data_IF_493221607292
#
_entry.id   IF_493221607292
#
_cell.length_a   1.000
_cell.length_b   1.000
_cell.length_c   1.000
_cell.angle_alpha   90.00
_cell.angle_beta   90.00
_cell.angle_gamma   90.00
#
_symmetry.space_group_name_H-M   'P 1'
#
loop_
_entity.id
_entity.type
_entity.pdbx_description
1 polymer ?
#
# COMPACT_ATOMS: atom_id res chain seq x y z
N UNK A 1 -8.23 18.83 17.94
CA UNK A 1 -7.91 17.72 16.62
C UNK A 1 -6.66 16.98 16.81
N UNK A 2 -6.79 15.78 16.39
CA UNK A 2 -5.91 14.77 16.79
C UNK A 2 -5.11 15.08 15.33
N UNK A 3 -4.11 15.31 15.44
CA UNK A 3 -3.32 15.27 14.19
C UNK A 3 -2.31 14.33 13.76
N UNK A 4 -2.39 13.48 13.09
CA UNK A 4 -1.21 12.59 12.32
C UNK A 4 -0.54 12.49 11.13
N UNK A 5 0.87 12.81 11.63
CA UNK A 5 1.82 12.02 10.27
C UNK A 5 2.10 11.23 10.20
N UNK A 6 1.87 10.93 8.95
CA UNK A 6 2.22 9.26 8.39
C UNK A 6 3.75 9.34 7.25
N UNK A 7 4.26 8.71 7.71
CA UNK A 7 5.48 8.69 6.77
C UNK A 7 5.24 6.83 6.36
N UNK A 8 5.57 6.93 4.89
CA UNK A 8 5.49 6.25 4.12
C UNK A 8 6.34 5.84 3.48
N UNK A 9 7.07 4.60 2.92
CA UNK A 9 8.09 3.80 2.63
C UNK A 9 8.01 4.18 1.48
N UNK A 10 8.84 4.43 0.56
CA UNK A 10 8.77 4.95 -1.14
C UNK A 10 9.00 3.76 -1.69
N UNK A 11 8.05 3.55 -2.30
CA UNK A 11 7.89 1.89 -3.59
C UNK A 11 8.52 2.55 -4.76
N UNK A 12 9.04 1.52 -5.21
CA UNK A 12 9.45 1.47 -6.97
C UNK A 12 8.62 1.21 -7.80
N UNK A 13 7.45 2.44 -8.26
CA UNK A 13 6.58 2.53 -8.45
C UNK A 13 6.78 3.83 -9.33
N UNK A 14 6.31 4.16 -11.13
CA UNK A 14 6.72 5.04 -11.69
C UNK A 14 7.42 6.08 -11.43
N UNK A 15 6.85 7.18 -11.32
CA UNK A 15 8.43 7.96 -11.14
C UNK A 15 8.92 7.88 -9.83
N UNK A 16 8.70 7.09 -8.63
CA UNK A 16 8.99 6.60 -7.59
C UNK A 16 10.32 6.01 -7.87
N UNK A 17 10.85 5.32 -9.40
CA UNK A 17 11.73 4.31 -9.16
C UNK A 17 13.18 5.08 -9.47
N UNK A 18 12.73 6.64 -9.67
CA UNK A 18 14.20 7.51 -10.01
C UNK A 18 14.28 8.45 -8.94
N UNK A 19 13.62 8.23 -7.68
CA UNK A 19 14.11 9.02 -6.75
C UNK A 19 15.00 9.00 -5.78
N UNK A 20 15.91 9.28 -5.24
CA UNK A 20 17.04 8.89 -4.31
C UNK A 20 17.06 7.87 -3.88
N UNK A 21 17.61 8.27 -2.02
CA UNK A 21 17.84 6.40 -1.59
C UNK A 21 16.44 6.35 -1.04
N UNK A 22 16.34 4.92 -0.83
CA UNK A 22 15.51 3.99 -0.45
C UNK A 22 16.00 4.55 1.52
N UNK A 23 14.62 4.93 2.15
CA UNK A 23 14.73 5.23 3.49
C UNK A 23 13.68 3.83 4.08
N UNK A 24 14.35 3.51 4.84
CA UNK A 24 13.26 2.62 5.78
C UNK A 24 12.71 3.33 6.93
N UNK A 25 10.94 2.88 7.05
CA UNK A 25 10.62 3.34 8.40
C UNK A 25 11.23 3.39 9.60
N UNK A 26 12.34 2.36 10.00
CA UNK A 26 12.99 2.69 11.05
C UNK A 26 13.89 3.69 11.23
N UNK A 27 13.82 4.45 10.43
CA UNK A 27 15.22 5.61 10.09
C UNK A 27 14.30 7.06 10.62
N UNK A 28 13.20 6.73 10.87
CA UNK A 28 12.65 7.62 12.16
C UNK A 28 12.39 7.22 13.37
N UNK A 29 12.47 6.19 13.67
CA UNK A 29 12.86 5.90 15.31
C UNK A 29 13.99 6.24 15.46
N UNK A 30 15.52 5.52 14.73
CA UNK A 30 16.00 6.07 15.28
C UNK A 30 16.67 7.31 15.07
N UNK A 31 16.09 8.39 14.65
CA UNK A 31 16.31 9.59 14.68
C UNK A 31 15.15 10.51 15.86
N UNK A 32 14.48 10.01 15.70
CA UNK A 32 13.19 9.95 17.10
C UNK A 32 12.99 9.03 18.09
N UNK A 33 14.27 8.46 18.82
CA UNK A 33 14.00 7.66 19.94
C UNK A 33 13.12 7.45 20.92
N UNK A 34 12.36 8.79 21.28
CA UNK A 34 11.20 9.21 22.14
C UNK A 34 10.11 9.00 21.82
N UNK A 35 9.69 8.18 20.74
CA UNK A 35 8.48 7.85 19.47
C UNK A 35 7.93 6.25 20.44
N UNK A 36 7.39 6.11 21.61
CA UNK A 36 6.71 5.48 21.93
C UNK A 36 5.45 4.61 21.39
N UNK A 37 5.33 3.47 20.90
CA UNK A 37 4.92 2.64 20.49
C UNK A 37 3.58 2.77 20.98
N UNK A 38 2.24 3.31 20.28
CA UNK A 38 1.03 3.48 20.86
C UNK A 38 -0.51 2.23 20.15
N UNK A 39 -0.22 2.05 19.13
CA UNK A 39 -1.16 1.76 18.16
C UNK A 39 -1.11 1.03 16.97
N UNK A 40 -2.34 0.18 16.38
CA UNK A 40 -2.11 0.39 14.95
C UNK A 40 -3.44 0.74 14.48
N UNK A 41 -3.47 1.26 12.68
CA UNK A 41 -4.38 2.10 12.61
C UNK A 41 -4.22 1.64 11.08
N UNK A 42 -5.13 0.39 10.62
CA UNK A 42 -4.68 -0.15 9.71
C UNK A 42 -3.85 -0.81 9.57
N UNK A 43 -2.81 -0.05 8.11
CA UNK A 43 -1.51 -0.74 7.74
C UNK A 43 -0.43 -0.02 8.76
N UNK A 44 -0.92 1.24 9.72
CA UNK A 44 0.14 2.64 10.11
C UNK A 44 0.38 1.88 11.52
N UNK A 45 1.59 1.28 11.58
CA UNK A 45 2.35 1.45 13.16
C UNK A 45 2.09 2.86 13.95
N UNK A 46 1.51 3.31 14.71
CA UNK A 46 1.37 4.29 15.24
C UNK A 46 2.37 4.65 17.00
N UNK A 47 2.66 5.60 16.93
CA UNK A 47 3.60 5.88 17.71
C UNK A 47 3.60 7.83 18.37
N UNK A 48 3.98 7.39 19.38
CA UNK A 48 3.21 8.73 20.26
C UNK A 48 4.77 9.56 20.77
N UNK A 49 4.85 10.50 20.91
CA UNK A 49 6.11 11.81 21.69
C UNK A 49 5.55 11.60 23.15
N UNK A 50 6.18 11.52 24.40
CA UNK A 50 5.29 12.05 25.70
C UNK A 50 4.73 13.63 25.75
N UNK A 51 3.93 13.12 26.26
CA UNK A 51 3.12 14.33 25.83
C UNK A 51 2.39 15.04 24.89
N UNK A 52 2.22 14.54 23.89
CA UNK A 52 1.88 14.75 22.47
C UNK A 52 0.93 14.53 22.05
N UNK A 53 -0.44 15.25 21.37
CA UNK A 53 -1.59 15.30 21.44
C UNK A 53 -1.93 14.72 19.75
N UNK A 54 -0.91 14.34 19.09
CA UNK A 54 -0.87 14.17 18.01
C UNK A 54 0.35 12.67 17.89
N UNK A 55 -0.07 12.08 16.83
CA UNK A 55 0.76 10.77 16.62
C UNK A 55 1.02 10.85 15.16
N UNK A 56 2.26 9.60 15.27
CA UNK A 56 3.23 9.29 14.17
C UNK A 56 3.00 8.17 13.63
N UNK A 57 2.56 7.76 12.19
CA UNK A 57 2.25 6.60 11.84
C UNK A 57 3.35 6.53 10.71
N UNK A 58 3.81 5.31 10.95
CA UNK A 58 4.52 4.46 9.87
C UNK A 58 4.27 3.27 9.46
N UNK A 59 3.74 3.43 7.69
CA UNK A 59 3.95 2.57 6.76
C UNK A 59 4.96 1.77 6.02
N UNK A 60 5.01 1.13 6.36
CA UNK A 60 6.41 0.10 5.87
C UNK A 60 6.28 -0.83 4.37
N UNK A 61 5.99 -0.80 3.35
CA UNK A 61 5.01 -1.83 2.15
C UNK A 61 6.66 -2.34 1.83
N UNK A 62 7.93 -1.97 2.14
CA UNK A 62 8.96 -2.28 1.68
C UNK A 62 10.06 -2.99 3.02
N UNK A 63 10.17 -2.74 3.72
CA UNK A 63 10.76 -3.06 4.83
C UNK A 63 10.27 -4.13 5.87
N UNK A 64 8.53 -3.93 5.69
CA UNK A 64 7.78 -4.87 6.89
C UNK A 64 6.77 -4.68 5.87
N UNK A 65 6.51 -5.55 4.85
CA UNK A 65 5.42 -6.19 4.17
C UNK A 65 3.95 -6.36 5.20
N UNK A 66 2.71 -6.08 4.60
CA UNK A 66 1.96 -6.60 5.55
C UNK A 66 0.80 -6.85 4.51
N UNK A 67 0.93 -7.99 3.28
CA UNK A 67 0.48 -8.51 2.62
C UNK A 67 -1.05 -9.92 2.92
N UNK A 68 -0.09 -10.15 4.43
CA UNK A 68 -0.95 -10.92 4.71
C UNK A 68 -2.54 -10.45 5.58
N UNK A 69 -2.27 -9.50 5.57
CA UNK A 69 -3.72 -8.51 6.43
C UNK A 69 -4.16 -7.86 5.08
N UNK A 70 -3.57 -7.72 3.78
CA UNK A 70 -3.91 -6.69 3.07
C UNK A 70 -5.51 -7.31 2.66
N UNK A 71 -6.69 -6.81 2.64
CA UNK A 71 -8.28 -6.63 2.07
C UNK A 71 -8.20 -5.89 0.84
N UNK A 72 -7.42 -5.40 0.56
CA UNK A 72 -7.13 -4.30 -0.54
C UNK A 72 -7.12 -4.40 -2.05
N UNK A 73 -8.35 -4.54 -2.89
CA UNK A 73 -8.24 -4.02 -4.27
C UNK A 73 -8.90 -3.09 -4.60
N UNK A 74 -8.17 -2.85 -6.26
CA UNK A 74 -8.39 -1.44 -6.67
C UNK A 74 -9.24 -1.62 -7.85
N UNK A 75 -10.01 -0.68 -8.06
CA UNK A 75 -10.39 -0.38 -9.75
C UNK A 75 -9.98 0.84 -10.03
N UNK A 76 -9.68 0.36 -11.06
CA UNK A 76 -8.60 1.83 -12.13
C UNK A 76 -10.21 2.79 -12.95
N UNK A 77 -9.40 3.92 -13.27
CA UNK A 77 -10.81 4.73 -14.13
C UNK A 77 -10.36 4.05 -15.13
N UNK A 78 -10.56 3.11 -15.68
CA UNK A 78 -10.34 3.01 -17.19
C UNK A 78 -11.75 1.91 -16.85
N UNK A 79 -12.07 1.71 -15.37
CA UNK A 79 -12.76 -0.11 -15.66
C UNK A 79 -12.85 -0.73 -15.15
N UNK A 80 -11.11 -1.24 -15.05
CA UNK A 80 -10.49 -2.82 -14.18
C UNK A 80 -10.06 -2.97 -13.02
N UNK A 81 -10.20 -3.98 -12.49
CA UNK A 81 -10.26 -4.34 -11.26
C UNK A 81 -8.63 -4.69 -10.93
N UNK A 82 -7.84 -4.43 -9.89
CA UNK A 82 -6.72 -4.71 -10.47
C UNK A 82 -6.91 -5.78 -8.07
N UNK A 83 -6.30 -6.93 -8.21
CA UNK A 83 -5.93 -7.17 -7.07
C UNK A 83 -5.40 -6.81 -6.50
N UNK A 84 -3.87 -6.68 -6.73
CA UNK A 84 -3.24 -6.04 -5.70
C UNK A 84 -2.85 -5.01 -6.35
N UNK A 85 -2.02 -4.14 -5.55
CA UNK A 85 -1.45 -2.48 -6.32
C UNK A 85 -0.22 -2.81 -7.30
N UNK A 86 0.71 -3.96 -6.47
CA UNK A 86 1.92 -4.58 -7.29
C UNK A 86 1.52 -5.14 -8.66
N UNK A 87 0.86 -6.14 -8.68
CA UNK A 87 0.41 -7.03 -9.60
C UNK A 87 -0.03 -6.25 -10.78
N UNK A 88 0.68 -7.22 -12.02
CA UNK A 88 0.14 -6.64 -13.22
C UNK A 88 -1.46 -7.22 -13.59
N UNK A 89 -1.64 -8.07 -13.21
CA UNK A 89 -3.09 -8.81 -13.39
C UNK A 89 -4.48 -7.84 -13.16
N UNK A 90 -4.88 -8.07 -14.49
CA UNK A 90 -6.07 -7.14 -14.61
C UNK A 90 -7.50 -7.45 -14.87
N UNK A 91 -8.62 -7.37 -14.65
CA UNK A 91 -10.07 -7.79 -15.05
C UNK A 91 -10.94 -6.78 -15.25
N UNK A 92 -10.80 -6.68 -16.80
CA UNK A 92 -12.10 -5.59 -17.17
C UNK A 92 -13.57 -6.04 -16.32
N UNK A 93 -13.97 -4.82 -16.02
CA UNK A 93 -15.55 -4.53 -15.40
C UNK A 93 -16.04 -4.03 -16.08
N UNK A 94 -15.68 -3.19 -16.71
CA UNK A 94 -16.39 -1.86 -17.89
C UNK A 94 -17.31 -2.71 -18.88
N UNK A 95 -18.92 -2.38 -18.90
CA UNK A 95 -19.56 -2.71 -19.76
C UNK A 95 -20.15 -4.28 -19.40
N UNK A 96 -19.90 -4.96 -17.84
CA UNK A 96 -20.09 -6.23 -17.42
C UNK A 96 -21.65 -5.40 -16.60
N UNK A 97 -22.51 -6.44 -15.87
CA UNK A 97 -23.95 -6.38 -15.05
C UNK A 97 -23.84 -7.25 -14.24
N UNK A 98 -24.84 -7.34 -13.27
CA UNK A 98 -25.71 -8.40 -12.94
C UNK A 98 -24.33 -9.52 -12.71
N UNK A 99 -25.34 -10.36 -12.80
CA UNK A 99 -24.11 -12.00 -12.51
C UNK A 99 -22.61 -11.80 -13.39
N UNK A 100 -22.25 -11.53 -14.31
CA UNK A 100 -21.41 -11.41 -15.02
C UNK A 100 -20.36 -10.41 -14.23
N UNK A 101 -20.79 -9.27 -13.56
CA UNK A 101 -20.67 -8.75 -12.86
C UNK A 101 -19.70 -9.15 -11.93
N UNK A 102 -20.58 -9.55 -10.82
CA UNK A 102 -20.11 -10.03 -9.74
C UNK A 102 -19.12 -11.34 -9.91
N UNK A 103 -19.59 -12.44 -10.83
CA UNK A 103 -18.34 -13.46 -11.47
C UNK A 103 -17.09 -12.64 -11.36
N UNK A 104 -16.77 -11.82 -12.08
CA UNK A 104 -15.53 -10.83 -12.25
C UNK A 104 -14.65 -10.10 -11.08
N UNK A 105 -15.92 -9.67 -9.93
CA UNK A 105 -15.44 -9.22 -8.83
C UNK A 105 -14.65 -10.32 -8.10
N UNK A 106 -15.28 -11.51 -8.22
CA UNK A 106 -15.11 -12.74 -7.22
C UNK A 106 -13.40 -12.91 -7.69
N UNK A 107 -13.77 -13.61 -9.05
CA UNK A 107 -12.33 -13.93 -9.75
C UNK A 107 -11.44 -13.10 -9.15
N UNK A 108 -11.68 -11.45 -9.35
CA UNK A 108 -10.18 -10.65 -8.96
C UNK A 108 -9.79 -10.61 -7.70
N UNK A 109 -11.15 -11.16 -7.06
CA UNK A 109 -10.60 -11.23 -4.89
C UNK A 109 -9.64 -12.95 -5.03
N UNK A 110 -10.20 -13.60 -5.35
CA UNK A 110 -9.83 -14.98 -5.89
C UNK A 110 -7.98 -14.98 -6.49
N UNK A 111 -8.30 -14.11 -7.57
CA UNK A 111 -6.51 -13.71 -8.10
C UNK A 111 -5.26 -12.85 -7.32
N UNK A 112 -5.67 -12.34 -6.22
CA UNK A 112 -5.34 -11.74 -5.08
C UNK A 112 -3.71 -12.25 -5.11
N UNK A 113 -2.66 -12.06 -4.89
CA UNK A 113 -1.86 -12.61 -4.95
C UNK A 113 -2.01 -12.61 -2.70
N UNK A 114 -0.31 -13.49 -2.76
CA UNK A 114 -0.48 -13.93 -0.89
C UNK A 114 0.32 -12.95 -0.89
N UNK A 115 1.83 -12.14 -1.30
CA UNK A 115 2.36 -11.32 -1.37
C UNK A 115 3.05 -10.63 -2.59
N UNK A 116 3.59 -9.69 -2.32
CA UNK A 116 4.11 -8.81 -3.52
C UNK A 116 5.38 -9.38 -3.19
N UNK A 117 6.01 -9.14 -4.80
CA UNK A 117 8.01 -9.64 -4.11
C UNK A 117 8.73 -8.10 -4.52
N UNK A 118 8.49 -7.27 -4.33
CA UNK A 118 8.71 -5.98 -4.45
C UNK A 118 10.59 -5.76 -3.19
N UNK A 119 10.06 -6.30 -2.39
CA UNK A 119 11.21 -6.33 -1.25
C UNK A 119 12.21 -7.54 -1.50
N UNK A 120 11.95 -8.42 -2.41
CA UNK A 120 13.20 -9.27 -3.03
C UNK A 120 13.60 -8.79 -4.59
N UNK A 121 12.98 -8.01 -5.33
CA UNK A 121 13.32 -7.50 -6.86
C UNK A 121 13.49 -6.44 -7.08
N UNK A 122 12.85 -5.33 -5.81
CA UNK A 122 13.14 -4.38 -5.77
C UNK A 122 12.68 -3.40 -6.84
N UNK A 123 11.49 -4.31 -7.89
CA UNK A 123 11.04 -3.76 -8.72
C UNK A 123 8.88 -4.30 -8.42
N UNK A 124 8.40 -3.67 -9.20
CA UNK A 124 7.21 -3.94 -9.15
C UNK A 124 6.98 -4.13 -10.11
N UNK A 125 5.84 -5.37 -10.41
CA UNK A 125 4.87 -5.91 -11.32
C UNK A 125 4.25 -5.25 -12.25
N UNK A 126 3.34 -4.31 -11.40
CA UNK A 126 2.68 -3.23 -12.47
C UNK A 126 3.53 -2.33 -13.17
N UNK A 127 2.89 -2.24 -14.56
CA UNK A 127 3.34 -0.89 -15.47
C UNK A 127 2.68 0.28 -15.35
N UNK A 128 1.51 0.30 -14.67
CA UNK A 128 0.61 1.33 -14.24
C UNK A 128 1.61 2.28 -12.87
N UNK A 129 1.77 3.45 -13.57
CA UNK A 129 2.12 4.33 -12.35
C UNK A 129 1.32 4.86 -11.23
N UNK A 130 1.18 5.24 -9.93
CA UNK A 130 0.26 5.36 -9.35
C UNK A 130 -1.19 6.25 -9.70
N UNK A 131 -0.89 7.39 -9.81
CA UNK A 131 -1.53 8.27 -10.60
C UNK A 131 -2.92 7.62 -10.97
N UNK A 132 -2.87 5.84 -12.11
CA UNK A 132 -3.76 5.21 -12.77
C UNK A 132 -4.25 4.43 -12.19
N UNK A 133 -3.69 3.72 -11.03
CA UNK A 133 -4.42 2.85 -10.44
C UNK A 133 -5.27 3.01 -9.58
N UNK A 134 -5.91 4.21 -9.58
CA UNK A 134 -6.91 4.31 -8.65
C UNK A 134 -6.54 4.88 -7.00
N UNK A 135 -7.08 5.26 -6.40
CA UNK A 135 -6.68 5.95 -5.04
C UNK A 135 -6.67 7.42 -4.70
#
# INVERSE_FOLDING_TARGET
YKRQVRFIERMPMGCGKDFGTYLPSQAVLDRCPELEAVSHDGVAACYRLPDAKGTVGLIAPMSHAFCAECSRIRITADGKLKPCLHSDAEITLRGLSGEELEQAIRRGILMKPERHHMDETGVTETHRGMFAIGG
#
